data_IF_747518684601
#
_entry.id   IF_747518684601
#
_cell.length_a   1.000
_cell.length_b   1.000
_cell.length_c   1.000
_cell.angle_alpha   90.00
_cell.angle_beta   90.00
_cell.angle_gamma   90.00
#
_symmetry.space_group_name_H-M   'P 1'
#
loop_
_entity.id
_entity.type
_entity.pdbx_description
1 polymer ?
#
# COMPACT_ATOMS: atom_id res chain seq x y z
N UNK A 1 -11.12 44.45 32.43
CA UNK A 1 -10.61 42.89 32.28
C UNK A 1 -11.93 42.12 32.59
N UNK A 2 -12.10 41.21 31.53
CA UNK A 2 -13.05 40.29 31.72
C UNK A 2 -12.57 38.81 32.20
N UNK A 3 -13.31 38.73 33.18
CA UNK A 3 -12.83 38.11 33.87
C UNK A 3 -13.19 36.56 33.51
N UNK A 4 -12.26 35.80 33.02
CA UNK A 4 -12.60 34.12 32.31
C UNK A 4 -12.17 32.90 33.40
N UNK A 5 -13.28 32.32 33.42
CA UNK A 5 -13.17 31.07 34.30
C UNK A 5 -12.55 30.06 33.62
N UNK A 6 -11.66 29.37 33.88
CA UNK A 6 -11.05 28.12 33.55
C UNK A 6 -12.48 26.79 33.11
N UNK A 7 -12.77 26.54 34.58
CA UNK A 7 -14.00 25.71 34.06
C UNK A 7 -15.44 25.34 33.05
N UNK A 8 -15.32 26.76 32.41
CA UNK A 8 -15.91 27.60 31.33
C UNK A 8 -15.27 26.90 29.88
N UNK A 9 -13.78 26.29 30.24
CA UNK A 9 -13.29 26.47 28.91
C UNK A 9 -12.32 24.91 29.11
N UNK A 10 -11.92 24.09 30.49
CA UNK A 10 -11.72 23.23 29.73
C UNK A 10 -12.70 22.22 30.71
N UNK A 11 -13.15 20.96 29.77
CA UNK A 11 -13.82 20.01 29.95
C UNK A 11 -13.96 19.11 31.55
N UNK A 12 -14.74 19.16 32.53
CA UNK A 12 -14.85 18.31 33.87
C UNK A 12 -13.81 17.13 33.27
N UNK A 13 -13.64 16.02 32.65
CA UNK A 13 -12.63 15.17 32.42
C UNK A 13 -11.66 15.06 32.71
N UNK A 14 -10.59 16.62 32.29
CA UNK A 14 -9.52 16.87 32.75
C UNK A 14 -8.79 17.38 33.78
N UNK A 15 -10.19 18.18 34.91
CA UNK A 15 -9.55 18.89 35.84
C UNK A 15 -8.86 18.08 36.57
N UNK A 16 -8.69 16.71 36.96
CA UNK A 16 -8.10 16.20 37.58
C UNK A 16 -6.22 16.17 37.15
N UNK A 17 -6.29 16.41 35.61
CA UNK A 17 -5.09 16.32 34.69
C UNK A 17 -4.58 17.72 35.02
N UNK A 18 -6.28 18.89 35.19
CA UNK A 18 -4.97 19.71 35.29
C UNK A 18 -4.43 20.12 36.63
N UNK A 19 -5.17 19.61 38.36
CA UNK A 19 -4.21 19.76 39.41
C UNK A 19 -3.08 19.27 39.33
N UNK A 20 -3.24 17.67 38.31
CA UNK A 20 -1.72 16.66 38.75
C UNK A 20 -0.60 17.99 37.95
N UNK A 21 -0.95 18.48 36.62
CA UNK A 21 -0.20 19.62 36.27
C UNK A 21 0.34 20.57 37.03
N UNK A 22 -0.79 21.25 37.46
CA UNK A 22 -0.38 22.61 38.59
C UNK A 22 0.75 22.22 39.74
N UNK A 23 0.06 21.07 40.31
CA UNK A 23 1.72 20.52 40.99
C UNK A 23 2.79 19.75 40.53
N UNK A 24 2.74 19.56 39.46
CA UNK A 24 4.10 19.41 38.91
C UNK A 24 4.24 17.72 38.85
N UNK A 25 3.17 17.09 38.85
CA UNK A 25 3.17 15.59 39.81
C UNK A 25 4.20 14.31 38.66
N UNK A 26 4.06 14.73 37.66
CA UNK A 26 4.31 14.10 36.14
C UNK A 26 5.33 14.44 35.44
N UNK A 27 5.78 13.83 34.20
CA UNK A 27 6.89 14.27 33.27
C UNK A 27 5.75 14.25 32.22
N UNK A 28 4.95 13.06 32.06
CA UNK A 28 3.96 12.26 30.77
C UNK A 28 3.06 12.58 31.17
N UNK A 29 2.35 12.91 30.41
CA UNK A 29 0.86 12.90 30.28
C UNK A 29 0.25 12.60 29.09
N UNK A 30 -0.33 10.68 29.11
CA UNK A 30 -1.23 10.29 27.87
C UNK A 30 -2.75 11.22 27.81
N UNK A 31 -2.88 11.22 26.85
CA UNK A 31 -4.59 12.22 26.70
C UNK A 31 -4.93 11.02 25.54
N UNK A 32 -6.08 9.83 26.08
CA UNK A 32 -6.86 9.15 24.78
C UNK A 32 -8.34 9.76 24.86
N UNK A 33 -8.77 9.67 23.59
CA UNK A 33 -10.22 9.88 23.60
C UNK A 33 -10.83 10.06 21.96
N UNK A 34 -12.00 10.06 21.91
CA UNK A 34 -12.71 10.19 20.17
C UNK A 34 -12.43 11.37 19.94
N UNK A 35 -13.77 11.62 18.56
CA UNK A 35 -13.87 13.27 18.66
C UNK A 35 -14.52 13.69 18.91
N UNK A 36 -14.15 15.00 19.79
CA UNK A 36 -14.90 15.59 20.35
C UNK A 36 -14.74 15.62 22.04
N UNK A 37 -13.46 14.93 21.95
CA UNK A 37 -13.26 14.78 23.66
C UNK A 37 -12.49 15.82 23.92
N UNK A 38 -12.30 16.87 23.63
CA UNK A 38 -11.68 18.23 24.07
C UNK A 38 -10.23 18.42 24.45
N UNK A 39 -9.39 17.12 24.01
CA UNK A 39 -7.97 17.07 24.56
C UNK A 39 -7.15 18.11 23.93
N UNK A 40 -7.00 18.42 22.60
CA UNK A 40 -6.21 19.64 21.80
C UNK A 40 -6.81 20.70 22.86
N UNK A 41 -7.84 21.17 22.91
CA UNK A 41 -8.65 22.37 23.30
C UNK A 41 -7.68 22.67 24.70
N UNK A 42 -7.95 21.45 25.80
CA UNK A 42 -7.42 21.53 27.31
C UNK A 42 -5.87 21.44 27.21
N UNK A 43 -5.20 20.41 26.35
CA UNK A 43 -3.76 20.98 26.13
C UNK A 43 -2.93 22.77 25.67
N UNK A 44 -4.02 23.03 25.04
CA UNK A 44 -3.69 24.01 23.97
C UNK A 44 -3.74 25.40 25.39
N UNK A 45 -4.46 25.25 26.28
CA UNK A 45 -4.80 26.25 27.01
C UNK A 45 -3.72 26.45 28.19
N UNK A 46 -3.90 24.79 28.78
CA UNK A 46 -2.08 24.64 29.59
C UNK A 46 -0.88 25.18 28.94
N UNK A 47 -0.61 24.77 27.77
CA UNK A 47 0.30 25.43 27.37
C UNK A 47 0.67 27.18 27.29
N UNK A 48 -0.02 27.44 27.18
CA UNK A 48 -0.61 28.98 26.47
C UNK A 48 -0.35 29.30 28.91
N UNK A 49 -1.27 28.91 29.64
CA UNK A 49 -1.40 29.50 30.92
C UNK A 49 0.10 28.97 31.72
N UNK A 50 0.68 27.40 31.27
CA UNK A 50 2.12 27.67 31.85
C UNK A 50 2.99 28.07 31.35
N UNK A 51 3.04 28.74 30.54
CA UNK A 51 4.33 30.23 29.63
C UNK A 51 3.82 31.28 30.16
N UNK A 52 2.81 31.40 30.41
CA UNK A 52 3.17 32.79 30.74
C UNK A 52 3.12 32.91 32.20
N UNK A 53 3.02 31.82 32.72
CA UNK A 53 3.31 31.46 34.71
C UNK A 53 5.08 31.54 34.77
N UNK A 54 5.37 30.53 33.97
CA UNK A 54 7.00 30.44 34.12
C UNK A 54 8.21 31.39 32.82
N UNK A 55 8.64 32.22 32.99
CA UNK A 55 9.35 32.81 32.42
C UNK A 55 10.40 32.07 31.67
N UNK A 56 10.88 30.74 32.18
CA UNK A 56 11.60 30.52 31.30
C UNK A 56 11.46 29.45 30.45
N UNK A 57 9.97 28.59 30.69
CA UNK A 57 9.38 28.14 29.91
C UNK A 57 9.00 28.12 28.43
N UNK A 58 9.51 27.27 27.43
CA UNK A 58 9.24 27.54 25.82
C UNK A 58 8.72 26.19 25.98
N UNK A 59 7.84 26.11 24.34
CA UNK A 59 7.11 24.98 24.15
C UNK A 59 7.37 24.74 22.85
N UNK A 60 7.29 22.95 22.30
CA UNK A 60 7.47 22.21 21.12
C UNK A 60 6.22 22.16 20.78
N UNK A 61 5.36 21.74 19.59
CA UNK A 61 4.19 21.43 19.15
C UNK A 61 4.31 20.54 17.60
N UNK A 62 4.04 18.68 17.98
CA UNK A 62 4.30 18.22 16.98
C UNK A 62 3.79 17.71 16.38
N UNK A 63 3.91 17.44 15.17
CA UNK A 63 3.21 16.18 14.30
C UNK A 63 4.02 15.41 13.55
N UNK A 64 3.29 14.37 13.11
CA UNK A 64 3.88 13.59 11.84
C UNK A 64 4.68 14.03 10.89
N UNK A 65 3.78 14.90 9.46
CA UNK A 65 3.66 15.20 8.60
C UNK A 65 3.91 16.69 9.57
N UNK A 66 4.63 17.77 8.45
CA UNK A 66 5.18 19.10 8.83
C UNK A 66 3.91 19.60 8.38
N UNK A 67 3.56 19.73 7.19
CA UNK A 67 2.25 20.37 6.58
C UNK A 67 0.79 20.82 7.24
N UNK A 68 0.70 19.73 7.66
CA UNK A 68 -0.55 19.68 8.95
C UNK A 68 -0.14 20.83 10.05
N UNK A 69 0.57 21.00 10.21
CA UNK A 69 0.90 21.76 11.58
C UNK A 69 0.32 23.03 11.67
N UNK A 70 -0.14 23.88 10.46
CA UNK A 70 -0.53 24.98 10.32
C UNK A 70 -1.97 25.03 10.24
N UNK A 71 -3.22 24.20 9.71
CA UNK A 71 -4.12 23.86 10.25
C UNK A 71 -4.64 23.25 11.38
N UNK A 72 -4.13 22.58 12.29
CA UNK A 72 -3.94 21.70 13.22
C UNK A 72 -3.81 22.66 14.52
N UNK A 73 -2.50 21.60 14.95
CA UNK A 73 -1.68 22.60 16.19
C UNK A 73 -1.43 24.19 16.54
N UNK A 74 -1.30 24.29 15.18
CA UNK A 74 -1.31 26.11 15.47
C UNK A 74 -1.98 26.95 15.35
N UNK A 75 -3.63 26.80 14.65
CA UNK A 75 -4.63 26.88 14.79
C UNK A 75 -5.41 27.05 16.01
N UNK A 76 -5.18 25.62 16.81
CA UNK A 76 -5.51 25.15 17.85
C UNK A 76 -4.97 26.37 19.71
N UNK A 77 -3.44 26.59 19.23
CA UNK A 77 -2.63 27.42 20.17
C UNK A 77 -3.09 28.69 19.75
N UNK A 78 -3.69 29.66 18.42
CA UNK A 78 -4.34 30.54 17.97
C UNK A 78 -5.66 30.61 19.33
N UNK A 79 -6.39 29.67 18.98
CA UNK A 79 -7.04 29.53 19.53
C UNK A 79 -7.32 29.93 20.78
N UNK A 80 -6.63 29.22 21.90
CA UNK A 80 -6.42 29.09 22.94
C UNK A 80 -6.23 30.60 23.71
N UNK A 81 -5.11 31.25 22.93
CA UNK A 81 -4.96 32.56 22.97
C UNK A 81 -5.99 33.60 23.04
N UNK A 82 -6.46 33.40 22.23
CA UNK A 82 -8.36 34.23 21.97
C UNK A 82 -9.18 34.15 23.22
N UNK A 83 -9.32 32.52 23.13
CA UNK A 83 -10.32 31.99 24.17
C UNK A 83 -10.07 32.30 25.79
N UNK A 84 -8.47 32.99 25.87
CA UNK A 84 -7.77 33.01 26.80
C UNK A 84 -7.97 34.80 27.09
N UNK A 85 -8.38 35.21 25.91
CA UNK A 85 -8.52 36.96 25.62
C UNK A 85 -6.84 37.47 26.08
N UNK A 86 -5.98 36.98 25.78
CA UNK A 86 -4.55 37.08 25.73
C UNK A 86 -3.89 37.45 24.60
N UNK A 87 -4.42 37.51 23.88
CA UNK A 87 -3.91 37.88 21.92
C UNK A 87 -2.51 38.94 22.43
N UNK A 88 -3.35 40.00 22.59
CA UNK A 88 -2.54 41.19 22.65
C UNK A 88 -1.01 40.97 23.35
N UNK A 89 -0.84 39.92 24.32
CA UNK A 89 0.37 39.59 24.72
C UNK A 89 1.52 38.41 23.54
N UNK A 90 0.96 38.02 22.56
CA UNK A 90 1.45 37.20 22.09
C UNK A 90 1.45 37.54 20.33
N UNK A 91 2.20 37.07 19.67
CA UNK A 91 2.53 37.35 18.34
C UNK A 91 2.78 36.07 17.38
N UNK A 92 2.23 36.12 17.08
CA UNK A 92 2.41 34.59 15.86
C UNK A 92 3.08 34.76 14.44
N UNK A 93 3.87 34.08 13.95
CA UNK A 93 4.48 34.26 12.38
C UNK A 93 3.95 32.67 12.10
N UNK A 94 3.78 32.94 10.41
CA UNK A 94 3.68 31.90 9.52
C UNK A 94 5.14 31.14 9.31
N UNK A 95 6.43 31.95 9.15
CA UNK A 95 7.27 31.77 8.00
C UNK A 95 8.58 32.22 9.06
N UNK A 96 9.39 31.63 9.80
CA UNK A 96 9.19 30.69 10.38
C UNK A 96 8.33 30.61 11.07
N UNK A 97 7.14 29.42 11.08
CA UNK A 97 5.89 28.78 11.99
C UNK A 97 6.88 29.18 13.54
N UNK A 98 5.72 30.19 14.23
CA UNK A 98 6.43 30.34 15.78
C UNK A 98 4.92 31.29 16.43
N UNK A 99 5.09 30.99 17.80
CA UNK A 99 4.24 31.87 18.49
C UNK A 99 5.05 32.36 19.64
N UNK A 100 5.26 33.83 19.63
CA UNK A 100 5.97 34.41 20.85
C UNK A 100 5.18 35.04 21.79
N UNK A 101 5.50 35.26 23.00
CA UNK A 101 5.08 35.32 23.99
C UNK A 101 5.52 36.94 24.26
N UNK A 102 5.48 38.26 23.94
CA UNK A 102 5.83 39.65 23.71
C UNK A 102 6.37 40.09 25.43
N UNK A 103 5.74 39.82 26.70
CA UNK A 103 6.75 40.07 27.97
C UNK A 103 8.20 39.51 28.55
N UNK A 104 7.87 38.02 27.70
CA UNK A 104 9.30 37.34 27.95
C UNK A 104 10.40 37.17 26.61
N UNK A 105 9.70 37.16 26.06
CA UNK A 105 10.08 36.91 24.36
C UNK A 105 10.46 34.88 24.66
N UNK A 106 9.88 34.23 25.12
CA UNK A 106 9.52 32.81 25.12
C UNK A 106 9.13 32.39 23.78
N UNK A 107 9.23 31.54 23.04
CA UNK A 107 8.67 30.62 22.07
C UNK A 107 7.57 29.51 22.26
N UNK A 108 7.25 29.31 21.20
CA UNK A 108 6.22 28.08 20.91
C UNK A 108 6.74 27.71 19.35
N UNK A 109 7.49 27.17 19.30
CA UNK A 109 8.44 26.34 17.93
C UNK A 109 7.35 25.57 17.21
N UNK A 110 6.85 24.93 15.70
CA UNK A 110 6.27 24.22 15.45
C UNK A 110 6.88 22.93 14.22
N UNK A 111 7.45 21.91 15.07
CA UNK A 111 8.51 21.06 14.00
C UNK A 111 7.47 19.57 13.45
N UNK A 112 7.99 18.95 12.05
CA UNK A 112 7.98 17.40 11.85
C UNK A 112 8.06 16.52 12.24
N UNK A 113 7.97 15.80 12.74
CA UNK A 113 8.79 14.68 12.80
C UNK A 113 8.87 13.72 11.32
N UNK A 114 8.50 14.20 10.32
CA UNK A 114 9.29 13.17 9.09
C UNK A 114 10.55 13.26 8.88
N UNK A 115 11.65 14.47 10.07
CA UNK A 115 12.97 14.11 9.59
C UNK A 115 13.32 14.51 11.44
N UNK A 116 13.36 13.52 12.01
CA UNK A 116 14.13 13.93 13.52
C UNK A 116 15.32 14.71 13.63
N UNK A 117 15.97 14.19 12.42
CA UNK A 117 17.40 14.75 12.54
C UNK A 117 17.48 16.23 12.31
N UNK A 118 16.42 17.00 11.77
CA UNK A 118 16.55 18.62 11.50
C UNK A 118 15.67 19.14 12.75
N UNK A 119 15.00 18.52 13.64
CA UNK A 119 13.94 18.75 14.81
C UNK A 119 15.54 19.38 16.26
N UNK A 120 16.93 18.49 16.00
CA UNK A 120 17.82 18.85 16.62
C UNK A 120 18.41 20.35 16.93
N UNK A 121 18.12 21.08 15.47
CA UNK A 121 18.94 22.16 15.26
C UNK A 121 18.26 24.03 16.06
N UNK A 122 17.59 23.19 17.00
CA UNK A 122 16.31 24.68 17.17
C UNK A 122 17.03 24.84 18.95
N UNK A 123 18.27 25.75 19.03
CA UNK A 123 18.67 26.50 20.10
C UNK A 123 17.80 27.73 19.98
N UNK A 124 17.29 27.44 21.16
CA UNK A 124 16.45 29.05 21.89
C UNK A 124 17.20 30.11 22.47
N UNK A 125 17.01 31.18 22.35
CA UNK A 125 17.52 32.56 22.87
C UNK A 125 17.72 32.34 24.02
N UNK A 126 16.64 32.33 25.02
CA UNK A 126 16.39 32.10 26.45
C UNK A 126 15.25 31.02 26.89
N UNK A 127 15.51 30.36 28.16
CA UNK A 127 15.20 29.51 28.82
C UNK A 127 15.16 27.93 28.19
N UNK A 128 14.57 26.97 28.36
CA UNK A 128 14.70 25.74 27.71
C UNK A 128 13.11 25.20 27.12
N UNK A 129 13.28 24.26 26.49
CA UNK A 129 11.72 23.62 26.39
C UNK A 129 11.32 22.78 27.29
N UNK A 130 10.13 23.67 27.89
CA UNK A 130 9.33 22.86 29.17
C UNK A 130 8.40 22.29 28.78
N UNK A 131 7.33 22.49 27.55
CA UNK A 131 6.23 22.15 27.06
C UNK A 131 6.68 21.28 25.82
N UNK A 132 6.39 19.85 25.53
CA UNK A 132 6.30 19.21 24.34
C UNK A 132 5.06 18.55 24.18
N UNK A 133 4.39 18.76 23.10
CA UNK A 133 3.35 18.28 22.71
C UNK A 133 3.18 17.41 21.81
N UNK A 134 3.29 16.44 21.47
CA UNK A 134 2.75 15.19 20.01
C UNK A 134 1.02 15.01 19.92
N UNK A 135 0.59 15.68 19.03
CA UNK A 135 -0.21 15.59 18.59
C UNK A 135 -0.91 14.47 17.75
N UNK A 136 -1.60 13.91 17.56
CA UNK A 136 -1.85 12.23 16.86
C UNK A 136 -0.29 11.70 17.03
N UNK A 137 -0.05 10.98 18.27
CA UNK A 137 1.11 10.30 18.47
C UNK A 137 0.54 9.09 17.86
N UNK A 138 -0.34 8.13 17.52
CA UNK A 138 -0.73 7.22 16.77
C UNK A 138 -0.07 7.46 15.51
N UNK A 139 0.28 8.64 14.76
CA UNK A 139 1.11 8.46 13.50
C UNK A 139 2.39 8.42 13.51
N UNK A 140 2.85 8.24 14.56
CA UNK A 140 4.14 8.43 14.95
C UNK A 140 5.17 7.05 15.04
N UNK A 141 6.22 7.12 14.86
CA UNK A 141 7.03 5.93 14.86
C UNK A 141 7.75 6.08 16.99
N UNK A 142 7.99 5.18 17.92
CA UNK A 142 8.35 5.15 18.83
C UNK A 142 9.62 5.90 19.32
N UNK A 143 10.63 4.85 17.95
CA UNK A 143 11.87 5.33 18.25
C UNK A 143 12.49 6.98 17.48
N UNK A 144 11.55 7.91 16.95
CA UNK A 144 11.61 9.30 16.45
C UNK A 144 10.87 9.90 18.07
N UNK A 145 9.96 9.38 18.55
CA UNK A 145 9.79 9.94 19.54
C UNK A 145 10.81 10.25 20.74
N UNK A 146 11.39 8.59 21.26
CA UNK A 146 12.56 8.81 21.93
C UNK A 146 13.94 9.64 21.61
N UNK A 147 14.09 9.78 19.78
CA UNK A 147 15.30 10.53 19.76
C UNK A 147 14.49 12.37 19.79
N UNK A 148 13.54 12.50 20.00
CA UNK A 148 12.93 13.77 19.56
C UNK A 148 12.94 14.13 21.22
N UNK A 149 12.65 13.35 22.17
CA UNK A 149 12.33 13.92 23.75
C UNK A 149 13.99 14.06 24.05
N UNK A 150 15.34 12.99 23.71
CA UNK A 150 16.44 12.80 24.07
C UNK A 150 16.75 14.37 23.98
N UNK A 151 16.47 14.97 22.74
CA UNK A 151 16.87 16.32 22.07
C UNK A 151 15.93 16.95 23.46
N UNK A 152 14.87 17.32 23.59
CA UNK A 152 13.99 18.54 23.75
C UNK A 152 14.12 18.38 25.67
N UNK A 153 14.20 17.24 26.12
CA UNK A 153 14.24 16.99 28.02
C UNK A 153 15.38 17.32 28.29
N UNK A 154 16.10 18.03 28.13
CA UNK A 154 17.24 19.17 28.57
C UNK A 154 17.35 20.44 28.78
N UNK A 155 18.08 20.51 29.80
CA UNK A 155 18.66 22.03 30.07
C UNK A 155 17.33 22.89 30.97
N UNK A 156 16.75 22.04 31.53
CA UNK A 156 15.77 22.43 32.87
C UNK A 156 15.21 21.61 33.80
N UNK A 157 14.86 21.80 34.90
CA UNK A 157 15.06 21.30 35.66
C UNK A 157 13.39 20.76 35.92
N UNK A 158 12.32 21.00 35.27
CA UNK A 158 10.79 20.22 34.90
C UNK A 158 10.24 20.11 33.81
N UNK A 159 10.38 19.09 33.11
CA UNK A 159 9.40 18.66 31.50
C UNK A 159 7.62 18.36 31.73
N UNK A 160 7.25 18.76 30.74
CA UNK A 160 5.97 18.57 30.65
C UNK A 160 5.62 17.79 29.03
N UNK A 161 5.26 16.56 29.08
CA UNK A 161 4.90 16.20 27.74
C UNK A 161 3.66 15.56 27.57
N UNK A 162 2.98 16.17 26.70
CA UNK A 162 1.72 15.95 26.52
C UNK A 162 1.68 14.79 25.17
N UNK A 163 1.05 13.78 24.99
CA UNK A 163 0.52 12.71 24.45
C UNK A 163 -0.69 12.52 24.10
N UNK A 164 -1.25 12.99 22.80
CA UNK A 164 -2.75 12.96 22.41
C UNK A 164 -2.96 12.43 21.15
N UNK A 165 -3.63 11.15 21.29
CA UNK A 165 -4.37 10.69 20.17
C UNK A 165 -5.77 10.08 20.13
N UNK A 166 -6.24 9.74 18.95
CA UNK A 166 -7.37 8.57 19.31
C UNK A 166 -7.22 6.83 18.87
N UNK A 167 -7.61 6.51 19.83
CA UNK A 167 -7.37 4.63 20.33
C UNK A 167 -7.69 4.24 18.81
N UNK A 168 -7.06 3.79 17.89
CA UNK A 168 -7.16 2.90 16.57
C UNK A 168 -7.64 1.55 17.09
N UNK A 169 -8.97 0.99 16.64
CA UNK A 169 -9.51 -0.32 16.49
C UNK A 169 -8.78 -1.30 16.68
N UNK A 170 -7.14 -1.27 16.08
CA UNK A 170 -6.03 -2.22 15.67
C UNK A 170 -5.49 -2.19 17.03
N UNK A 171 -5.90 -2.91 18.62
CA UNK A 171 -4.79 -2.94 19.35
C UNK A 171 -3.51 -3.45 19.23
N UNK A 172 -3.14 -3.73 17.93
CA UNK A 172 -1.38 -4.30 17.74
C UNK A 172 -0.55 -2.17 17.71
N UNK A 173 -2.19 -1.61 17.24
CA UNK A 173 -1.17 -0.19 17.44
C UNK A 173 -0.07 0.01 18.61
N UNK A 174 1.34 0.35 18.54
CA UNK A 174 2.39 0.40 19.37
C UNK A 174 1.57 1.15 20.57
N UNK A 175 1.13 2.22 20.34
CA UNK A 175 0.32 3.14 21.54
C UNK A 175 -0.67 2.97 22.17
N UNK A 176 -1.75 1.56 22.09
CA UNK A 176 -2.35 0.91 22.79
C UNK A 176 -1.45 -0.02 23.62
N UNK A 177 -0.50 -0.11 23.70
CA UNK A 177 0.71 -1.15 23.97
C UNK A 177 1.55 -0.78 25.11
N UNK A 178 1.68 0.59 24.85
CA UNK A 178 2.68 1.78 25.39
C UNK A 178 1.87 2.30 26.88
N UNK A 179 0.33 2.19 26.40
CA UNK A 179 -0.87 2.17 27.74
C UNK A 179 -0.65 0.67 28.59
N UNK A 180 -0.51 0.20 27.82
CA UNK A 180 -0.88 -1.60 28.80
C UNK A 180 0.10 -1.45 29.73
N UNK A 181 0.88 -1.25 29.59
CA UNK A 181 2.42 -1.29 30.60
C UNK A 181 2.12 -0.44 32.03
N UNK A 182 0.64 0.75 32.21
CA UNK A 182 0.10 0.93 33.22
C UNK A 182 -0.75 0.07 33.25
N UNK A 183 -0.76 -0.77 33.11
CA UNK A 183 -2.02 -2.00 33.90
C UNK A 183 -1.74 -2.18 35.31
N UNK A 184 -2.52 -1.71 35.94
CA UNK A 184 -3.22 -2.16 37.51
C UNK A 184 -2.86 -3.30 38.16
N UNK A 185 -2.02 -3.09 38.97
CA UNK A 185 -1.24 -4.13 39.95
C UNK A 185 -1.60 -3.68 41.19
N UNK A 186 -3.14 -3.41 41.52
CA UNK A 186 -3.52 -3.32 42.92
C UNK A 186 -4.58 -2.38 42.77
N UNK A 187 -5.75 -1.71 43.47
CA UNK A 187 -6.94 -1.26 43.64
C UNK A 187 -6.51 0.87 43.33
N UNK A 188 -4.86 0.79 44.00
CA UNK A 188 -4.59 1.73 43.41
C UNK A 188 -2.72 2.10 42.95
N UNK A 189 -2.44 3.57 42.49
CA UNK A 189 -1.07 3.55 41.94
C UNK A 189 -0.13 3.47 42.72
N UNK A 190 -0.40 3.40 44.15
CA UNK A 190 0.86 3.42 45.12
C UNK A 190 1.01 1.60 45.21
N UNK A 191 0.10 0.93 45.04
CA UNK A 191 0.06 -0.54 45.64
C UNK A 191 0.88 -1.27 44.35
N UNK A 192 0.05 -0.71 43.52
CA UNK A 192 0.90 -1.18 41.95
C UNK A 192 2.29 -0.95 41.64
N UNK A 193 2.91 0.30 42.13
CA UNK A 193 4.64 0.68 42.30
C UNK A 193 5.07 -0.55 43.14
N UNK A 194 4.41 -0.74 44.48
CA UNK A 194 4.95 -1.99 45.38
C UNK A 194 5.65 -3.22 44.97
N UNK A 195 3.96 -3.36 44.28
CA UNK A 195 4.01 -4.81 43.72
C UNK A 195 5.20 -5.19 42.31
N UNK A 196 5.21 -3.76 41.57
CA UNK A 196 6.21 -3.82 40.71
C UNK A 196 8.25 -4.04 41.26
N UNK A 197 7.89 -3.18 42.43
CA UNK A 197 9.14 -3.37 43.24
C UNK A 197 9.24 -4.85 43.98
N UNK A 198 8.42 -5.36 44.44
CA UNK A 198 8.40 -6.34 45.07
C UNK A 198 8.69 -7.74 43.85
N UNK A 199 7.97 -7.58 43.07
CA UNK A 199 7.79 -8.58 41.69
C UNK A 199 9.60 -8.61 41.00
N UNK A 200 10.27 -7.32 40.80
CA UNK A 200 11.53 -6.67 41.03
C UNK A 200 12.62 -7.63 41.78
N UNK A 201 12.21 -7.54 43.07
CA UNK A 201 13.32 -8.20 44.16
C UNK A 201 12.99 -9.39 44.34
N UNK A 202 11.79 -10.09 44.69
CA UNK A 202 11.12 -11.12 44.69
C UNK A 202 11.40 -12.57 43.81
N UNK A 203 10.69 -11.95 42.51
CA UNK A 203 10.71 -12.67 40.86
C UNK A 203 9.38 -13.64 41.14
N UNK A 204 8.94 -13.09 42.09
CA UNK A 204 7.60 -13.95 42.89
C UNK A 204 6.22 -13.04 42.05
N UNK A 205 5.31 -13.97 41.50
CA UNK A 205 4.03 -12.97 41.62
C UNK A 205 2.88 -14.49 42.01
N UNK A 206 2.33 -13.42 43.10
CA UNK A 206 1.11 -14.01 43.91
C UNK A 206 -0.01 -13.73 43.22
N UNK A 207 -0.72 -14.84 43.08
CA UNK A 207 -2.09 -15.17 41.93
C UNK A 207 -2.87 -15.16 43.52
N UNK A 208 -4.87 -14.79 43.31
CA UNK A 208 -5.22 -14.54 43.82
C UNK A 208 -6.14 -16.02 44.42
N UNK A 209 -6.21 -16.75 45.95
CA UNK A 209 -6.27 -17.77 46.17
C UNK A 209 -7.92 -17.88 46.19
N UNK A 210 -7.75 -18.86 45.10
CA UNK A 210 -9.14 -19.28 44.89
C UNK A 210 -10.38 -18.88 43.55
N UNK A 211 -9.01 -18.91 42.63
CA UNK A 211 -9.80 -18.27 41.70
C UNK A 211 -9.63 -18.98 40.21
N UNK A 212 -9.53 -19.65 38.97
CA UNK A 212 -8.47 -19.97 37.88
C UNK A 212 -7.39 -19.23 37.85
N UNK A 213 -6.67 -18.37 38.47
CA UNK A 213 -5.78 -17.90 37.81
C UNK A 213 -4.38 -18.33 37.31
N UNK A 214 -4.54 -17.51 35.92
CA UNK A 214 -3.29 -18.33 35.09
C UNK A 214 -1.74 -16.98 35.26
N UNK A 215 -0.47 -17.45 35.05
CA UNK A 215 0.20 -16.15 34.41
C UNK A 215 0.60 -17.01 33.46
N UNK A 216 0.70 -16.61 32.16
CA UNK A 216 0.78 -16.36 31.32
C UNK A 216 2.11 -15.78 30.53
N UNK A 217 3.23 -15.65 29.59
CA UNK A 217 3.88 -14.78 29.05
C UNK A 217 3.29 -13.82 27.84
N UNK A 218 2.90 -13.15 28.10
CA UNK A 218 2.57 -12.39 26.98
C UNK A 218 3.61 -12.56 25.43
N UNK A 219 3.31 -13.48 25.03
CA UNK A 219 4.41 -14.16 23.48
C UNK A 219 3.31 -13.54 22.78
N UNK A 220 4.18 -12.83 21.65
CA UNK A 220 3.66 -12.58 20.25
C UNK A 220 3.23 -13.82 19.30
N UNK A 221 2.43 -15.04 19.67
CA UNK A 221 2.33 -15.99 19.21
C UNK A 221 1.27 -15.45 17.64
N UNK A 222 2.16 -15.05 16.54
CA UNK A 222 1.26 -15.56 15.61
C UNK A 222 1.10 -16.60 15.39
N UNK A 223 -0.10 -16.96 15.09
CA UNK A 223 -0.89 -18.52 15.16
C UNK A 223 0.00 -18.50 13.83
N UNK A 224 0.10 -20.25 13.12
CA UNK A 224 0.92 -20.58 12.00
C UNK A 224 0.05 -20.48 11.05
N UNK A 225 -1.68 -20.95 11.52
CA UNK A 225 -2.72 -20.84 10.69
C UNK A 225 -3.11 -19.39 9.83
N UNK A 226 -2.71 -18.52 10.85
CA UNK A 226 -3.35 -16.77 10.74
C UNK A 226 -2.36 -16.43 9.60
N UNK A 227 -0.74 -16.84 9.86
CA UNK A 227 0.34 -16.51 9.23
C UNK A 227 0.27 -17.27 7.03
N UNK A 228 -0.45 -18.24 7.56
CA UNK A 228 -0.57 -19.07 6.33
C UNK A 228 -1.51 -18.58 5.65
N UNK A 229 -2.70 -18.10 6.41
CA UNK A 229 -4.11 -17.30 5.52
C UNK A 229 -3.31 -15.73 4.97
N UNK A 230 -2.62 -15.26 6.01
CA UNK A 230 -2.31 -13.76 5.45
C UNK A 230 -1.19 -14.00 3.94
N UNK A 231 -0.34 -15.44 4.08
CA UNK A 231 0.50 -15.66 2.64
C UNK A 231 -0.39 -15.70 2.06
N UNK A 232 -1.23 -16.32 2.10
CA UNK A 232 -1.74 -17.39 0.81
C UNK A 232 -2.61 -15.84 0.26
N UNK A 233 -3.30 -14.78 0.67
CA UNK A 233 -4.07 -13.98 0.08
C UNK A 233 -2.45 -12.71 -0.20
N UNK A 234 -2.01 -12.61 0.50
CA UNK A 234 -0.69 -11.96 0.06
C UNK A 234 0.21 -12.43 -1.61
N UNK A 235 -0.07 -13.73 -1.50
CA UNK A 235 0.01 -14.32 -3.29
C UNK A 235 -0.79 -14.05 -4.14
N UNK A 236 -2.09 -14.16 -3.88
CA UNK A 236 -3.38 -14.33 -4.67
C UNK A 236 -3.32 -12.61 -5.10
N UNK A 237 -3.49 -11.52 -3.97
CA UNK A 237 -3.44 -10.56 -4.22
C UNK A 237 -1.72 -9.72 -5.69
N UNK A 238 -0.75 -10.31 -5.41
CA UNK A 238 0.68 -9.84 -6.38
C UNK A 238 0.00 -10.22 -7.65
N UNK A 239 -0.43 -12.00 -7.85
CA UNK A 239 -1.16 -12.40 -9.57
C UNK A 239 -2.02 -11.75 -9.84
N UNK A 240 -2.90 -11.37 -9.33
CA UNK A 240 -4.27 -10.49 -9.90
C UNK A 240 -3.78 -8.97 -10.03
N UNK A 241 -2.64 -8.21 -8.90
CA UNK A 241 -2.13 -7.11 -9.30
C UNK A 241 -1.24 -7.11 -10.65
N UNK A 242 -0.68 -8.02 -10.98
CA UNK A 242 0.52 -8.16 -11.88
C UNK A 242 -0.43 -8.88 -13.05
N UNK A 243 -1.48 -9.06 -12.73
CA UNK A 243 -2.15 -9.82 -14.39
C UNK A 243 -1.44 -11.11 -14.92
N UNK A 244 -0.32 -11.54 -13.70
CA UNK A 244 0.19 -13.01 -14.52
C UNK A 244 -0.46 -14.28 -13.34
N UNK A 245 -0.85 -15.35 -14.25
CA UNK A 245 -1.48 -16.76 -13.53
C UNK A 245 -0.94 -17.34 -12.77
N UNK A 246 -1.56 -17.65 -12.22
CA UNK A 246 -0.27 -18.71 -10.90
C UNK A 246 -0.37 -20.26 -11.26
N UNK A 247 0.12 -20.59 -11.81
CA UNK A 247 0.48 -21.71 -12.34
C UNK A 247 0.67 -23.32 -11.69
N UNK A 248 0.77 -22.27 -10.07
CA UNK A 248 0.73 -23.78 -8.94
C UNK A 248 -0.80 -23.86 -8.50
N UNK A 249 -1.52 -23.23 -8.56
CA UNK A 249 -3.40 -23.14 -8.21
C UNK A 249 -4.13 -24.48 -8.35
N UNK A 250 -4.43 -25.31 -7.34
CA UNK A 250 -4.84 -27.00 -7.50
C UNK A 250 -6.03 -26.92 -8.25
N UNK A 251 -6.21 -25.62 -8.78
CA UNK A 251 -7.94 -25.03 -9.53
C UNK A 251 -6.90 -25.42 -10.93
N UNK A 252 -5.74 -25.24 -11.13
CA UNK A 252 -5.42 -25.32 -12.47
C UNK A 252 -5.11 -26.75 -13.41
N UNK A 253 -4.49 -27.42 -11.79
CA UNK A 253 -4.13 -28.92 -12.47
C UNK A 253 -5.55 -29.81 -12.64
N UNK A 254 -6.78 -29.67 -12.20
CA UNK A 254 -7.65 -30.83 -11.56
C UNK A 254 -8.46 -30.71 -13.02
N UNK A 255 -8.93 -30.18 -13.96
CA UNK A 255 -10.21 -30.30 -15.30
C UNK A 255 -10.28 -28.73 -15.70
N UNK A 256 -9.20 -28.27 -16.61
CA UNK A 256 -8.68 -27.38 -17.12
C UNK A 256 -9.48 -27.63 -18.59
N UNK A 257 -11.04 -27.03 -18.81
CA UNK A 257 -11.28 -27.12 -20.08
C UNK A 257 -10.48 -25.92 -20.60
N UNK A 258 -10.25 -26.67 -22.20
CA UNK A 258 -9.48 -24.87 -23.03
C UNK A 258 -10.27 -23.39 -22.88
N UNK A 259 -11.50 -23.45 -22.47
CA UNK A 259 -11.63 -22.21 -22.12
C UNK A 259 -11.84 -21.88 -20.77
N UNK A 260 -11.24 -23.05 -19.33
CA UNK A 260 -11.03 -22.15 -18.54
C UNK A 260 -9.65 -21.49 -18.05
N UNK A 261 -8.90 -22.60 -19.14
CA UNK A 261 -7.90 -22.03 -19.17
C UNK A 261 -7.58 -20.56 -20.18
N UNK A 262 -8.30 -20.30 -21.01
CA UNK A 262 -8.47 -18.83 -21.89
C UNK A 262 -8.37 -17.71 -20.31
N UNK A 263 -9.69 -18.23 -19.40
CA UNK A 263 -10.20 -17.37 -18.75
C UNK A 263 -9.27 -16.51 -17.56
N UNK A 264 -8.20 -18.13 -17.01
CA UNK A 264 -7.09 -17.45 -16.68
C UNK A 264 -6.31 -16.58 -16.91
N UNK A 265 -5.72 -17.17 -18.32
CA UNK A 265 -4.72 -16.45 -19.16
C UNK A 265 -5.26 -14.74 -19.52
N UNK A 266 -6.86 -14.77 -19.35
CA UNK A 266 -6.94 -13.32 -19.90
C UNK A 266 -6.15 -12.26 -19.50
N UNK A 267 -5.99 -11.95 -18.14
CA UNK A 267 -5.05 -10.66 -18.16
C UNK A 267 -3.78 -10.65 -18.56
N UNK A 268 -2.88 -12.20 -18.78
CA UNK A 268 -1.80 -11.75 -19.42
C UNK A 268 -1.98 -11.22 -20.97
N UNK A 269 -3.14 -12.43 -21.24
CA UNK A 269 -2.87 -11.69 -22.72
C UNK A 269 -3.37 -10.17 -22.72
N UNK A 270 -3.95 -9.55 -22.30
CA UNK A 270 -4.19 -8.38 -22.05
C UNK A 270 -3.08 -7.27 -22.07
N UNK A 271 -2.44 -7.60 -21.07
CA UNK A 271 -0.72 -6.96 -20.77
C UNK A 271 -0.16 -7.39 -22.24
N UNK A 272 0.06 -8.49 -22.47
CA UNK A 272 0.79 -9.12 -24.03
C UNK A 272 0.79 -8.68 -24.84
N UNK A 273 -0.90 -7.75 -25.14
CA UNK A 273 -1.47 -7.49 -26.37
C UNK A 273 -1.04 -5.81 -26.33
N UNK A 274 -0.90 -5.21 -25.34
CA UNK A 274 -0.97 -3.78 -25.20
C UNK A 274 0.78 -3.95 -25.26
N UNK A 275 1.55 -4.71 -24.64
CA UNK A 275 3.17 -4.78 -25.42
C UNK A 275 3.48 -4.99 -26.90
N UNK A 276 2.58 -5.85 -27.54
CA UNK A 276 2.70 -6.37 -28.77
C UNK A 276 2.30 -5.29 -29.75
N UNK A 277 1.53 -4.16 -29.55
CA UNK A 277 0.97 -2.78 -30.00
C UNK A 277 2.74 -1.76 -30.08
N UNK A 278 3.33 -1.94 -28.66
CA UNK A 278 4.37 -1.39 -28.91
C UNK A 278 5.66 -1.80 -29.46
N UNK A 279 5.58 -3.42 -29.92
CA UNK A 279 6.62 -3.74 -30.53
C UNK A 279 6.32 -3.40 -31.83
N UNK A 280 4.97 -3.72 -32.21
CA UNK A 280 4.78 -3.74 -33.97
C UNK A 280 4.92 -2.17 -34.44
N UNK A 281 4.50 -1.02 -33.55
CA UNK A 281 4.93 0.38 -33.45
C UNK A 281 6.40 0.46 -33.95
N UNK A 282 7.34 0.27 -32.60
CA UNK A 282 8.67 0.07 -32.45
C UNK A 282 9.50 -0.78 -34.05
N UNK A 283 8.72 -1.62 -34.27
CA UNK A 283 9.57 -2.29 -35.34
C UNK A 283 9.00 -1.64 -36.98
N UNK A 284 7.70 -1.26 -37.15
CA UNK A 284 7.31 -0.09 -38.08
C UNK A 284 8.43 0.75 -38.59
N UNK A 285 8.90 1.67 -37.52
CA UNK A 285 9.25 2.62 -37.43
C UNK A 285 10.78 1.85 -37.68
N UNK A 286 11.44 1.22 -37.44
CA UNK A 286 13.02 0.51 -37.62
C UNK A 286 12.57 0.04 -38.85
N UNK A 287 11.51 -0.19 -39.17
CA UNK A 287 11.61 -0.79 -41.07
C UNK A 287 11.53 0.42 -41.94
N UNK A 288 10.97 1.60 -41.36
CA UNK A 288 11.20 3.14 -42.30
C UNK A 288 12.27 3.53 -42.21
N UNK A 289 13.15 3.44 -41.63
CA UNK A 289 14.57 3.85 -41.19
C UNK A 289 15.45 2.66 -41.58
N UNK A 290 15.36 1.80 -42.12
CA UNK A 290 16.35 0.68 -42.81
C UNK A 290 15.54 1.01 -44.18
N UNK A 291 14.25 1.41 -45.04
CA UNK A 291 14.11 1.73 -46.03
C UNK A 291 14.84 3.24 -46.73
N UNK A 292 14.91 4.02 -45.59
CA UNK A 292 15.42 5.24 -45.89
C UNK A 292 17.16 4.78 -45.92
N UNK A 293 17.43 4.13 -45.07
CA UNK A 293 19.08 3.70 -45.41
C UNK A 293 19.25 2.97 -46.51
N UNK A 294 18.12 2.57 -47.40
CA UNK A 294 18.55 1.56 -48.53
C UNK A 294 17.98 2.87 -49.74
N UNK A 295 17.48 3.74 -49.59
CA UNK A 295 16.86 4.43 -50.55
C UNK A 295 18.26 5.51 -50.96
N UNK A 296 18.91 5.82 -49.53
CA UNK A 296 20.48 6.52 -49.37
C UNK A 296 21.44 5.65 -50.56
N UNK A 297 21.29 4.61 -50.40
CA UNK A 297 21.96 3.28 -51.01
C UNK A 297 21.22 3.19 -52.22
N UNK A 298 20.55 3.82 -53.06
CA UNK A 298 19.56 3.74 -53.94
C UNK A 298 19.26 2.70 -54.55
N UNK A 299 18.21 2.25 -53.87
CA UNK A 299 17.35 0.87 -53.63
C UNK A 299 16.05 1.51 -52.50
N UNK A 300 15.12 1.86 -53.39
CA UNK A 300 13.80 2.14 -52.76
C UNK A 300 13.00 0.89 -52.84
N UNK A 301 12.80 0.63 -51.39
CA UNK A 301 11.70 -0.43 -50.76
C UNK A 301 10.44 0.25 -50.49
N UNK A 302 9.42 -0.16 -50.81
CA UNK A 302 8.21 0.22 -49.96
C UNK A 302 8.07 -1.02 -48.61
N UNK A 303 7.63 -0.29 -47.41
CA UNK A 303 7.58 -1.14 -46.52
C UNK A 303 6.21 -1.05 -45.85
N UNK A 304 5.34 -0.16 -46.53
CA UNK A 304 3.63 -0.62 -46.68
C UNK A 304 2.97 -2.00 -46.36
N UNK A 305 3.32 -2.99 -47.08
CA UNK A 305 3.56 -3.96 -47.65
C UNK A 305 3.95 -4.76 -46.33
N UNK A 306 4.59 -4.46 -45.15
CA UNK A 306 5.14 -5.81 -44.54
C UNK A 306 4.02 -6.21 -43.50
N UNK A 307 3.83 -7.22 -43.65
CA UNK A 307 2.69 -7.46 -42.26
C UNK A 307 3.31 -8.64 -41.12
N UNK A 308 3.46 -7.64 -39.95
CA UNK A 308 4.21 -8.24 -38.68
C UNK A 308 3.39 -9.38 -38.33
N UNK A 309 3.84 -10.23 -38.12
CA UNK A 309 2.38 -11.45 -37.34
C UNK A 309 3.58 -11.54 -35.88
N UNK A 310 3.08 -11.34 -34.63
CA UNK A 310 3.37 -12.22 -33.17
C UNK A 310 3.26 -13.48 -32.80
N UNK A 311 3.57 -14.61 -33.11
CA UNK A 311 3.06 -16.10 -32.64
C UNK A 311 2.82 -16.00 -30.67
N UNK A 312 2.17 -16.39 -30.25
CA UNK A 312 1.78 -16.61 -28.77
C UNK A 312 2.09 -18.03 -28.82
N UNK A 313 3.07 -18.29 -27.88
CA UNK A 313 3.36 -19.80 -27.27
C UNK A 313 2.73 -20.30 -25.99
N UNK A 314 1.34 -20.07 -26.51
CA UNK A 314 0.09 -21.15 -25.42
C UNK A 314 0.11 -22.49 -25.64
N UNK A 315 0.25 -23.60 -24.24
CA UNK A 315 -0.42 -24.86 -24.21
C UNK A 315 -1.47 -24.43 -25.23
N UNK A 316 -1.23 -25.44 -26.55
CA UNK A 316 -2.69 -25.77 -27.08
C UNK A 316 -3.42 -27.27 -26.74
N UNK A 317 -4.50 -27.22 -26.72
CA UNK A 317 -5.00 -28.69 -27.27
C UNK A 317 -5.74 -29.18 -28.27
N UNK A 318 -5.00 -29.54 -28.68
CA UNK A 318 -4.66 -30.00 -30.50
C UNK A 318 -6.25 -31.40 -30.59
N UNK A 319 -5.93 -32.14 -29.33
CA UNK A 319 -7.54 -32.85 -29.55
C UNK A 319 -8.69 -32.38 -29.45
N UNK A 320 -8.93 -30.81 -28.70
CA UNK A 320 -10.05 -29.76 -28.72
C UNK A 320 -10.27 -29.57 -30.41
N UNK A 321 -9.05 -29.14 -30.98
CA UNK A 321 -8.43 -28.36 -31.77
C UNK A 321 -9.33 -29.70 -33.54
N UNK A 322 -8.72 -31.01 -33.47
CA UNK A 322 -9.13 -31.74 -34.18
C UNK A 322 -10.31 -32.44 -34.37
N UNK A 323 -11.37 -32.27 -32.85
CA UNK A 323 -12.52 -32.32 -32.86
C UNK A 323 -13.14 -31.78 -33.63
N UNK A 324 -12.87 -30.53 -33.10
CA UNK A 324 -13.74 -29.06 -33.74
C UNK A 324 -13.08 -29.29 -35.40
N UNK A 325 -12.22 -29.37 -36.06
CA UNK A 325 -12.16 -29.66 -37.09
C UNK A 325 -12.66 -30.31 -37.63
N UNK A 326 -12.95 -31.86 -37.37
CA UNK A 326 -13.81 -32.85 -37.66
C UNK A 326 -15.33 -32.59 -37.89
N UNK A 327 -15.30 -31.75 -36.94
CA UNK A 327 -17.08 -31.57 -36.63
C UNK A 327 -17.54 -30.34 -38.39
N UNK A 328 -16.39 -29.74 -38.70
CA UNK A 328 -16.46 -28.58 -39.44
C UNK A 328 -16.39 -28.92 -40.93
N UNK A 329 -15.74 -30.02 -40.84
CA UNK A 329 -15.82 -30.78 -42.24
C UNK A 329 -16.58 -30.86 -43.16
N UNK A 330 -16.37 -30.00 -44.33
CA UNK A 330 -17.63 -29.56 -45.51
C UNK A 330 -17.94 -28.58 -45.29
N UNK A 331 -18.54 -27.74 -43.79
CA UNK A 331 -19.08 -26.18 -43.67
C UNK A 331 -17.56 -25.19 -43.75
N UNK A 332 -16.88 -25.69 -43.55
CA UNK A 332 -16.07 -24.65 -43.63
C UNK A 332 -14.73 -25.03 -44.92
N UNK A 333 -14.12 -24.18 -45.59
CA UNK A 333 -13.23 -24.32 -46.72
C UNK A 333 -11.91 -25.07 -46.01
N UNK A 334 -11.27 -25.93 -46.71
CA UNK A 334 -10.24 -26.71 -46.01
C UNK A 334 -9.02 -26.22 -45.42
N UNK A 335 -8.76 -25.15 -46.07
CA UNK A 335 -7.80 -24.01 -45.98
C UNK A 335 -7.86 -23.77 -44.95
N UNK A 336 -9.00 -22.91 -44.55
CA UNK A 336 -9.17 -22.46 -43.69
C UNK A 336 -9.35 -23.21 -41.89
N UNK A 337 -9.96 -24.85 -42.27
CA UNK A 337 -9.79 -25.13 -41.50
C UNK A 337 -8.26 -25.74 -40.97
N UNK A 338 -7.76 -25.93 -41.71
CA UNK A 338 -5.94 -26.22 -41.70
C UNK A 338 -5.54 -25.14 -41.31
N UNK A 339 -5.89 -23.74 -41.45
CA UNK A 339 -4.71 -22.51 -40.83
C UNK A 339 -4.77 -22.46 -38.87
N UNK A 340 -6.47 -23.44 -38.73
CA UNK A 340 -6.51 -23.31 -37.22
C UNK A 340 -5.20 -24.39 -36.37
N UNK A 341 -4.67 -25.18 -37.23
CA UNK A 341 -3.66 -25.99 -36.65
C UNK A 341 -1.65 -25.10 -36.67
N UNK A 342 -1.70 -25.31 -35.36
CA UNK A 342 -0.83 -24.14 -34.63
C UNK A 342 0.85 -24.67 -35.54
N UNK A 343 0.85 -25.60 -35.49
CA UNK A 343 2.15 -26.10 -36.90
C UNK A 343 2.13 -26.31 -38.61
N UNK A 344 1.13 -25.63 -38.95
CA UNK A 344 1.18 -25.43 -40.39
C UNK A 344 1.01 -24.22 -40.68
N UNK A 345 2.05 -23.76 -41.25
CA UNK A 345 2.55 -22.25 -41.75
C UNK A 345 2.01 -21.83 -43.07
N UNK A 346 2.04 -23.37 -43.72
CA UNK A 346 1.31 -22.21 -45.10
C UNK A 346 -0.10 -23.54 -45.66
N UNK A 347 -1.17 -23.23 -45.25
CA UNK A 347 -2.48 -24.30 -46.02
C UNK A 347 -2.65 -24.42 -46.95
N UNK A 348 -2.10 -23.64 -47.93
CA UNK A 348 -2.46 -23.76 -48.99
C UNK A 348 -1.43 -24.95 -49.42
N UNK A 349 -0.30 -24.50 -49.23
CA UNK A 349 0.97 -26.25 -49.93
C UNK A 349 0.31 -26.44 -48.83
N UNK A 350 0.04 -27.31 -47.66
CA UNK A 350 -0.97 -28.50 -47.12
C UNK A 350 -1.82 -29.04 -48.08
N UNK A 351 -2.94 -28.51 -48.24
CA UNK A 351 -4.06 -28.81 -49.03
C UNK A 351 -3.44 -29.23 -50.08
N UNK A 352 -2.41 -28.35 -50.78
CA UNK A 352 -2.20 -29.37 -52.37
C UNK A 352 -1.46 -30.72 -52.19
N UNK A 353 -0.78 -30.81 -50.73
CA UNK A 353 -0.05 -32.05 -50.72
C UNK A 353 -0.48 -32.94 -50.49
N UNK A 354 -1.82 -32.69 -49.23
CA UNK A 354 -3.36 -34.28 -48.77
C UNK A 354 -3.75 -34.69 -50.32
N UNK A 355 -4.09 -33.40 -51.39
CA UNK A 355 -4.72 -33.60 -52.93
C UNK A 355 -3.65 -34.88 -53.56
N UNK A 356 -2.47 -33.98 -54.00
CA UNK A 356 -1.41 -35.30 -54.73
C UNK A 356 -1.46 -36.71 -53.99
N UNK A 357 -1.38 -36.76 -52.56
CA UNK A 357 -1.66 -38.03 -51.52
C UNK A 357 -2.64 -38.76 -51.96
N UNK A 358 -3.66 -37.96 -51.95
CA UNK A 358 -5.09 -38.88 -52.63
C UNK A 358 -5.48 -39.26 -54.15
N UNK A 359 -4.54 -38.26 -55.02
CA UNK A 359 -4.72 -38.72 -56.43
C UNK A 359 -3.61 -39.55 -56.61
N UNK A 360 -2.47 -39.75 -56.17
CA UNK A 360 -1.35 -41.23 -55.92
C UNK A 360 -2.10 -42.20 -55.27
N UNK A 361 -2.73 -42.28 -53.99
CA UNK A 361 -3.50 -43.36 -53.86
C UNK A 361 -4.77 -43.84 -54.76
N UNK A 362 -5.66 -42.85 -55.26
CA UNK A 362 -6.61 -43.21 -56.07
C UNK A 362 -5.74 -43.94 -57.33
N UNK A 363 -4.72 -43.38 -58.23
CA UNK A 363 -3.80 -43.89 -59.32
C UNK A 363 -3.48 -45.28 -58.33
N UNK A 364 -3.00 -45.66 -57.41
CA UNK A 364 -2.23 -46.78 -56.70
C UNK A 364 -3.90 -47.84 -56.35
N UNK A 365 -4.84 -47.34 -55.79
CA UNK A 365 -6.09 -48.54 -55.73
C UNK A 365 -6.36 -48.33 -57.34
N UNK A 366 -6.38 -48.04 -58.62
CA UNK A 366 -6.89 -48.06 -59.86
C UNK A 366 -6.08 -49.19 -60.40
N UNK A 367 -4.37 -49.13 -59.92
CA UNK A 367 -3.79 -50.01 -60.70
C UNK A 367 -3.92 -51.51 -59.53
N UNK A 368 -4.37 -51.37 -58.51
CA UNK A 368 -4.86 -52.86 -57.86
C UNK A 368 -5.96 -53.68 -57.77
N UNK A 369 -6.92 -52.47 -58.54
CA UNK A 369 -7.94 -53.12 -58.92
C UNK A 369 -7.96 -53.57 -60.51
N UNK A 370 -7.53 -53.35 -60.94
CA UNK A 370 -6.86 -53.91 -62.65
C UNK A 370 -7.94 -53.11 -63.72
N UNK A 371 -8.70 -52.07 -63.94
CA UNK A 371 -8.97 -51.50 -64.74
C UNK A 371 -7.98 -50.75 -65.47
N UNK A 372 -8.09 -50.89 -67.01
CA UNK A 372 -7.54 -50.11 -67.93
C UNK A 372 -7.42 -48.57 -68.08
N UNK A 373 -6.43 -48.12 -68.05
CA UNK A 373 -7.06 -46.30 -69.13
C UNK A 373 -7.34 -46.75 -69.84
N UNK A 374 -8.61 -46.05 -70.28
CA UNK A 374 -9.05 -45.78 -71.42
C UNK A 374 -7.90 -44.35 -72.14
N UNK A 375 -6.96 -44.56 -73.06
CA UNK A 375 -6.60 -43.54 -73.95
C UNK A 375 -7.61 -42.83 -74.48
N UNK A 376 -7.74 -41.16 -74.28
CA UNK A 376 -8.21 -40.28 -75.48
C UNK A 376 -9.83 -41.25 -76.29
N UNK A 377 -10.56 -40.61 -75.76
CA UNK A 377 -12.08 -40.35 -76.73
C UNK A 377 -12.07 -38.86 -77.09
N UNK A 378 -10.90 -38.52 -78.47
CA UNK A 378 -11.33 -37.48 -79.49
C UNK A 378 -12.79 -37.61 -80.23
N UNK A 379 -13.93 -37.19 -79.52
CA UNK A 379 -15.29 -37.53 -80.51
C UNK A 379 -14.60 -36.09 -81.42
N UNK A 380 -14.68 -36.29 -82.45
CA UNK A 380 -14.74 -35.07 -83.94
C UNK A 380 -16.46 -35.97 -83.96
N UNK A 381 -17.57 -34.74 -83.51
CA UNK A 381 -18.98 -34.96 -84.01
C UNK A 381 -19.26 -33.13 -84.26
N UNK A 382 -19.24 -32.45 -85.42
CA UNK A 382 -19.54 -31.59 -86.09
C UNK A 382 -19.33 -31.13 -87.52
N UNK A 383 -19.95 -31.62 -88.57
CA UNK A 383 -20.30 -31.39 -89.47
C UNK A 383 -21.92 -32.40 -90.30
N UNK A 384 -23.17 -31.77 -89.65
CA UNK A 384 -24.07 -32.01 -90.64
C UNK A 384 -24.75 -30.18 -89.80
N UNK A 385 -25.00 -29.31 -91.00
CA UNK A 385 -25.74 -28.81 -92.13
C UNK A 385 -25.22 -27.43 -92.97
#
# INVERSE_FOLDING_TARGET
MTKIELTDLIAPSFYEVHHALKEERYTHYWLKGGRGSTKSSFISIEIILGMMCDPNANAVALRKVKENLRESVFEQLLWAIEVLGVSHLWHDSVSPMSLTYLPTSQKIIFRGADKPKKVKSSKLRRGYIKYVWYEEVDEFLPEDIRTINQTFLRGGPKFVVFYSFNPTKSQRNWVNAEELKGVVLGDDEEQASQVIQMLKKYKVLELPPGQDADAEWLVKSLNESDTEVLRNAIRDDIHQFAMVPNLTDENFAANASGVAMKYKLLGLEQLAKIKERYFIQGLRERLKLFANVLKVKGKAVDVSDVTITMTRNLPANDLETAQMIATLNGMVSTPTLISQLSFVHDPQAEVDAVNAEKEDDIKRNQAAFGVPMNEDVNADEDAIE
#
